data_IF_011343972981
#
_entry.id   IF_011343972981
#
_cell.length_a   1.000
_cell.length_b   1.000
_cell.length_c   1.000
_cell.angle_alpha   90.00
_cell.angle_beta   90.00
_cell.angle_gamma   90.00
#
_symmetry.space_group_name_H-M   'P 1'
#
loop_
_entity.id
_entity.type
_entity.pdbx_description
1 polymer ?
#
# COMPACT_ATOMS: atom_id res chain seq x y z
N UNK A 1 4.47 27.18 -1.17
CA UNK A 1 4.17 27.80 -2.73
C UNK A 1 2.82 27.59 -3.42
N UNK A 2 2.19 28.74 -2.70
CA UNK A 2 0.99 28.76 -3.75
C UNK A 2 1.04 28.53 -5.52
N UNK A 3 0.85 27.39 -5.79
CA UNK A 3 0.97 27.10 -6.71
C UNK A 3 -0.49 27.37 -7.44
N UNK A 4 -0.22 28.31 -8.86
CA UNK A 4 -1.28 28.81 -9.41
C UNK A 4 -2.01 28.10 -10.00
N UNK A 5 -3.18 26.98 -9.53
CA UNK A 5 -3.77 26.24 -10.53
C UNK A 5 -4.31 26.28 -11.37
N UNK A 6 -4.36 27.92 -11.81
CA UNK A 6 -4.62 28.62 -12.94
C UNK A 6 -3.65 28.13 -13.93
N UNK A 7 -2.50 27.62 -13.94
CA UNK A 7 -1.34 27.93 -15.27
C UNK A 7 -1.14 26.40 -15.20
N UNK A 8 -1.73 25.65 -15.39
CA UNK A 8 -1.82 24.57 -16.61
C UNK A 8 -2.71 24.12 -16.70
N UNK A 9 -3.60 24.83 -16.90
CA UNK A 9 -5.19 24.48 -16.92
C UNK A 9 -5.13 22.89 -18.59
N UNK A 10 -4.33 22.45 -19.14
CA UNK A 10 -4.37 21.35 -20.18
C UNK A 10 -4.17 20.13 -18.73
N UNK A 11 -3.48 20.19 -18.05
CA UNK A 11 -3.37 18.80 -16.93
C UNK A 11 -4.53 18.62 -16.12
N UNK A 12 -4.68 19.91 -15.57
CA UNK A 12 -6.63 19.67 -14.69
C UNK A 12 -7.77 19.56 -15.61
N UNK A 13 -7.65 19.80 -16.96
CA UNK A 13 -8.78 19.59 -17.51
C UNK A 13 -9.00 18.29 -17.81
N UNK A 14 -8.15 17.45 -17.26
CA UNK A 14 -8.29 16.19 -17.90
C UNK A 14 -8.17 14.96 -16.50
N UNK A 15 -8.20 15.65 -15.22
CA UNK A 15 -8.43 14.95 -14.04
C UNK A 15 -9.32 15.43 -13.15
N UNK A 16 -10.19 14.74 -12.55
CA UNK A 16 -11.21 14.70 -11.49
C UNK A 16 -10.61 15.85 -10.15
N UNK A 17 -11.29 16.71 -9.34
CA UNK A 17 -10.70 17.18 -8.30
C UNK A 17 -9.70 16.46 -7.33
N UNK A 18 -10.77 15.03 -7.01
CA UNK A 18 -9.59 14.23 -6.28
C UNK A 18 -8.29 13.70 -7.23
N UNK A 19 -8.68 13.54 -7.70
CA UNK A 19 -7.49 12.92 -9.37
C UNK A 19 -6.26 14.20 -8.79
N UNK A 20 -6.59 15.37 -8.89
CA UNK A 20 -5.56 16.73 -8.94
C UNK A 20 -4.71 16.62 -7.04
N UNK A 21 -6.01 16.28 -6.24
CA UNK A 21 -5.30 16.60 -5.49
C UNK A 21 -4.31 15.24 -4.61
N UNK A 22 -4.70 14.16 -5.40
CA UNK A 22 -3.87 12.55 -5.57
C UNK A 22 -2.38 13.18 -6.27
N UNK A 23 -2.21 13.68 -6.98
CA UNK A 23 -1.50 14.02 -8.31
C UNK A 23 -0.39 15.51 -7.51
N UNK A 24 -1.16 15.88 -6.77
CA UNK A 24 -0.16 17.31 -5.83
C UNK A 24 0.46 16.08 -4.73
N UNK A 25 -0.28 15.41 -4.17
CA UNK A 25 0.71 13.98 -3.39
C UNK A 25 1.73 13.25 -4.01
N UNK A 26 1.49 12.95 -5.08
CA UNK A 26 2.62 12.36 -5.68
C UNK A 26 3.68 13.20 -6.47
N UNK A 27 3.74 14.45 -6.32
CA UNK A 27 4.59 15.46 -6.80
C UNK A 27 5.41 15.88 -5.94
N UNK A 28 4.75 15.88 -4.64
CA UNK A 28 5.99 16.12 -3.25
C UNK A 28 6.86 14.82 -2.79
N UNK A 29 5.95 13.14 -3.14
CA UNK A 29 6.67 12.36 -2.99
C UNK A 29 7.91 12.39 -3.70
N UNK A 30 7.36 12.50 -5.33
CA UNK A 30 8.50 12.25 -6.03
C UNK A 30 9.57 13.56 -5.96
N UNK A 31 9.31 14.38 -5.61
CA UNK A 31 10.35 16.11 -5.32
C UNK A 31 11.24 15.29 -4.21
N UNK A 32 10.99 14.65 -3.18
CA UNK A 32 11.73 13.88 -2.13
C UNK A 32 12.91 12.98 -2.80
N UNK A 33 12.18 11.79 -3.26
CA UNK A 33 12.41 11.00 -4.00
C UNK A 33 14.07 11.22 -4.54
N UNK A 34 14.00 12.23 -5.78
CA UNK A 34 14.26 12.91 -6.37
C UNK A 34 15.49 13.55 -5.49
N UNK A 35 15.50 14.40 -4.54
CA UNK A 35 16.26 15.04 -3.80
C UNK A 35 17.25 14.01 -2.62
N UNK A 36 16.69 12.75 -2.92
CA UNK A 36 17.23 11.67 -1.80
C UNK A 36 17.93 10.51 -2.69
N UNK A 37 17.64 10.52 -3.71
CA UNK A 37 18.38 9.27 -4.81
C UNK A 37 17.29 7.99 -4.13
N UNK A 38 15.75 8.21 -4.38
CA UNK A 38 15.24 7.11 -3.66
C UNK A 38 14.55 6.54 -4.57
N UNK A 39 14.88 5.13 -4.99
CA UNK A 39 14.48 4.71 -6.23
C UNK A 39 12.97 4.05 -5.80
N UNK A 40 11.92 4.67 -6.73
CA UNK A 40 10.52 4.53 -6.64
C UNK A 40 9.87 3.94 -8.16
N UNK A 41 8.77 3.44 -8.36
CA UNK A 41 8.31 2.55 -9.54
C UNK A 41 6.76 3.14 -9.50
N UNK A 42 5.87 3.24 -10.46
CA UNK A 42 4.62 3.70 -10.74
C UNK A 42 4.27 2.22 -10.69
N UNK A 43 2.67 1.21 -10.19
CA UNK A 43 2.84 0.64 -10.11
C UNK A 43 0.90 0.33 -10.27
N UNK A 44 0.14 -0.60 -10.79
CA UNK A 44 -1.05 -0.99 -10.62
C UNK A 44 -1.69 -0.19 -12.05
N UNK A 45 -2.93 0.78 -11.22
CA UNK A 45 -3.94 1.23 -12.23
C UNK A 45 -3.21 2.11 -12.63
N UNK A 46 -2.65 2.93 -11.47
CA UNK A 46 -1.32 3.94 -12.23
C UNK A 46 -0.22 4.40 -13.49
N UNK A 47 0.88 2.93 -12.98
CA UNK A 47 1.04 2.97 -14.60
C UNK A 47 0.18 2.50 -15.69
N UNK A 48 -0.67 1.81 -15.57
CA UNK A 48 -1.46 1.13 -16.82
C UNK A 48 -2.68 2.08 -17.22
N UNK A 49 -2.82 3.71 -16.13
CA UNK A 49 -2.97 5.24 -16.51
C UNK A 49 -2.02 5.66 -17.15
N UNK A 50 -0.76 5.65 -16.70
CA UNK A 50 0.12 6.19 -17.87
C UNK A 50 0.59 5.85 -18.66
N UNK A 51 0.67 4.56 -19.64
CA UNK A 51 0.93 4.11 -20.58
C UNK A 51 -0.43 4.29 -21.02
N UNK A 52 -1.52 4.16 -21.37
CA UNK A 52 -2.82 3.80 -21.62
C UNK A 52 -3.75 5.31 -22.42
N UNK A 53 -3.43 6.32 -20.98
CA UNK A 53 -4.17 7.81 -20.62
C UNK A 53 -3.12 8.58 -20.52
N UNK A 54 -1.59 8.35 -20.41
CA UNK A 54 -0.87 9.64 -20.51
C UNK A 54 -1.31 10.39 -19.16
N UNK A 55 -1.99 9.39 -18.62
CA UNK A 55 -2.32 10.33 -17.02
C UNK A 55 -3.47 9.50 -16.23
N UNK A 56 -4.50 9.70 -15.43
CA UNK A 56 -4.82 8.77 -14.55
C UNK A 56 -5.61 7.84 -15.54
N UNK A 57 -6.69 6.73 -15.29
CA UNK A 57 -7.61 6.19 -15.75
C UNK A 57 -8.42 7.05 -15.13
N UNK A 58 -9.82 7.78 -15.98
CA UNK A 58 -10.48 8.55 -16.00
C UNK A 58 -11.52 8.09 -14.64
N UNK A 59 -11.85 6.96 -14.42
CA UNK A 59 -12.65 6.62 -12.84
C UNK A 59 -11.36 6.16 -12.05
N UNK A 60 -10.21 5.82 -12.09
CA UNK A 60 -9.59 5.56 -11.08
C UNK A 60 -9.48 6.49 -9.71
N UNK A 61 -9.24 6.47 -8.25
CA UNK A 61 -9.44 7.14 -7.55
C UNK A 61 -7.77 6.80 -6.38
N UNK A 62 -6.89 6.02 -6.98
CA UNK A 62 -5.40 5.86 -5.99
C UNK A 62 -4.38 5.73 -6.90
N UNK A 63 -3.40 6.18 -6.00
CA UNK A 63 -2.15 6.82 -6.89
C UNK A 63 -1.23 5.37 -6.24
N UNK A 64 -0.76 4.31 -6.93
CA UNK A 64 0.18 3.06 -6.39
C UNK A 64 1.69 3.27 -6.76
N UNK A 65 2.59 3.55 -5.69
CA UNK A 65 4.04 3.07 -6.14
C UNK A 65 4.38 2.38 -5.37
N UNK A 66 5.50 1.56 -5.89
CA UNK A 66 6.54 0.43 -5.29
C UNK A 66 8.21 1.01 -5.18
N UNK A 67 8.31 0.67 -4.26
CA UNK A 67 9.97 1.09 -3.56
C UNK A 67 10.92 -0.61 -3.37
N UNK A 68 12.14 -0.37 -3.97
CA UNK A 68 12.70 -1.63 -3.45
C UNK A 68 13.13 -1.45 -1.42
N UNK A 69 12.95 -2.25 -1.02
CA UNK A 69 13.29 -2.31 0.04
C UNK A 69 14.28 -1.58 0.67
N UNK A 70 15.24 -1.58 0.65
CA UNK A 70 16.16 -0.76 0.91
C UNK A 70 15.78 0.77 1.06
N UNK A 71 15.28 1.35 0.02
CA UNK A 71 14.79 2.89 -0.16
C UNK A 71 13.73 2.81 0.39
N UNK A 72 12.42 1.74 0.87
CA UNK A 72 11.62 1.99 1.31
C UNK A 72 11.70 2.48 2.97
N UNK A 73 12.77 1.54 3.33
CA UNK A 73 13.33 1.52 5.02
C UNK A 73 13.97 2.69 5.11
N UNK A 74 14.60 3.52 4.07
CA UNK A 74 15.35 4.68 4.40
C UNK A 74 13.94 5.91 4.35
N UNK A 75 12.94 5.59 3.17
CA UNK A 75 11.87 6.53 3.59
C UNK A 75 10.91 6.72 4.80
N UNK A 76 11.00 5.59 5.19
CA UNK A 76 10.20 4.99 6.78
C UNK A 76 11.29 5.84 7.98
N UNK A 77 12.70 5.48 7.80
CA UNK A 77 13.55 6.01 9.11
C UNK A 77 14.04 7.41 8.93
N UNK A 78 13.66 7.82 7.72
CA UNK A 78 13.72 10.08 7.81
C UNK A 78 12.02 10.55 7.23
N UNK A 79 11.39 9.93 7.45
CA UNK A 79 9.99 10.31 6.45
C UNK A 79 9.36 11.58 7.34
N UNK A 80 9.94 11.74 8.50
CA UNK A 80 9.80 13.15 9.77
C UNK A 80 10.63 14.39 8.80
N UNK A 81 11.49 13.66 8.31
CA UNK A 81 12.70 14.84 8.14
C UNK A 81 12.64 15.05 6.62
N UNK A 82 11.98 14.48 5.89
CA UNK A 82 11.31 14.50 4.28
C UNK A 82 10.23 15.17 4.43
N UNK A 83 9.23 14.86 4.53
CA UNK A 83 7.77 15.42 4.69
C UNK A 83 7.43 16.25 5.68
N UNK A 84 7.34 17.85 5.63
CA UNK A 84 6.67 18.72 6.22
C UNK A 84 5.31 18.92 6.55
N UNK A 85 4.40 19.64 7.63
CA UNK A 85 2.86 19.26 6.93
C UNK A 85 2.71 20.18 5.61
N UNK A 86 1.88 19.99 5.27
CA UNK A 86 0.35 18.79 5.44
C UNK A 86 0.43 17.47 5.57
N UNK A 87 1.75 16.99 4.89
CA UNK A 87 2.28 15.92 4.26
C UNK A 87 2.70 15.10 5.33
N UNK A 88 2.44 13.64 5.63
CA UNK A 88 2.37 12.86 7.02
C UNK A 88 2.55 11.33 6.26
N UNK A 89 3.70 10.93 6.72
CA UNK A 89 4.48 9.32 6.30
C UNK A 89 2.94 8.48 7.21
N UNK A 90 2.22 7.99 6.72
CA UNK A 90 1.33 6.68 7.75
C UNK A 90 2.18 5.47 7.60
N UNK A 91 2.62 4.76 8.71
CA UNK A 91 3.24 3.54 9.16
C UNK A 91 2.86 2.46 10.33
N UNK A 92 2.56 1.18 10.55
CA UNK A 92 2.34 0.67 11.83
C UNK A 92 3.66 0.46 12.32
N UNK A 93 4.55 1.25 12.12
CA UNK A 93 6.02 1.22 12.83
C UNK A 93 6.06 2.70 13.53
N UNK A 94 5.35 3.49 12.84
CA UNK A 94 5.42 5.08 13.42
C UNK A 94 4.63 5.17 14.60
N UNK A 95 4.78 5.83 16.02
CA UNK A 95 3.82 5.74 16.96
C UNK A 95 2.38 6.42 16.88
N UNK A 96 2.90 7.35 16.31
CA UNK A 96 1.70 8.49 15.81
C UNK A 96 0.74 8.23 14.44
N UNK A 97 1.18 7.43 14.26
CA UNK A 97 0.06 7.13 12.73
C UNK A 97 0.04 5.43 12.84
N UNK A 98 0.13 4.69 13.72
CA UNK A 98 0.38 3.26 13.99
C UNK A 98 -1.19 2.82 13.24
N UNK A 99 -2.20 3.95 14.04
CA UNK A 99 -3.42 3.46 13.97
C UNK A 99 -4.54 3.55 12.89
N UNK A 100 -3.74 4.44 11.89
CA UNK A 100 -4.51 5.19 11.00
C UNK A 100 -3.72 4.52 9.75
N UNK A 101 -2.67 4.01 9.82
CA UNK A 101 -1.43 2.91 8.74
C UNK A 101 -2.69 2.07 8.69
N UNK A 102 -2.45 1.71 6.57
CA UNK A 102 -2.82 0.37 6.41
C UNK A 102 -1.70 -0.99 6.76
N UNK A 103 -2.35 -1.85 6.63
CA UNK A 103 -1.94 -3.03 7.46
C UNK A 103 -0.14 -3.32 7.04
N UNK A 104 0.34 -3.24 5.65
CA UNK A 104 1.45 -3.91 5.50
C UNK A 104 2.13 -3.05 4.66
N UNK A 105 2.15 -2.00 4.75
CA UNK A 105 1.98 -1.20 3.40
C UNK A 105 2.46 0.42 4.13
N UNK A 106 3.23 1.47 3.13
CA UNK A 106 2.77 2.92 4.29
C UNK A 106 1.63 3.68 3.02
N UNK A 107 1.77 4.86 3.73
CA UNK A 107 0.88 5.98 2.87
C UNK A 107 1.46 7.35 2.67
N UNK A 108 1.34 8.17 1.79
CA UNK A 108 1.86 9.89 1.97
C UNK A 108 0.23 10.36 2.10
N UNK A 109 0.14 10.98 3.60
CA UNK A 109 -1.11 11.60 3.32
C UNK A 109 -1.10 12.92 3.26
N UNK A 110 -1.81 13.94 2.46
CA UNK A 110 -2.28 15.38 3.08
C UNK A 110 -3.16 15.14 3.90
N UNK A 111 -2.58 16.27 5.00
CA UNK A 111 -3.77 16.17 6.13
C UNK A 111 -4.45 17.25 5.82
N UNK A 112 -4.44 18.29 5.16
CA UNK A 112 -5.43 19.07 5.09
C UNK A 112 -6.21 19.14 4.15
N UNK A 113 -6.49 18.09 3.22
CA UNK A 113 -7.37 17.64 2.03
C UNK A 113 -8.12 16.27 2.60
N UNK A 114 -9.69 16.86 2.86
CA UNK A 114 -10.67 16.13 3.12
C UNK A 114 -11.65 16.07 1.60
N UNK A 115 -11.25 14.29 1.05
CA UNK A 115 -12.23 13.97 -0.03
C UNK A 115 -13.60 13.48 0.17
N UNK A 116 -14.74 14.12 -0.25
CA UNK A 116 -15.67 13.10 -0.16
C UNK A 116 -15.83 12.53 -1.02
N UNK A 117 -15.95 11.18 -0.64
CA UNK A 117 -16.13 9.96 -1.87
C UNK A 117 -17.35 9.27 -1.34
N UNK A 118 -18.07 9.23 -3.04
CA UNK A 118 -19.90 8.48 -2.50
C UNK A 118 -19.18 7.34 -2.30
N UNK A 119 -19.59 6.17 -1.44
CA UNK A 119 -19.68 5.09 -1.50
C UNK A 119 -21.15 4.26 -1.57
N UNK A 120 -21.53 2.91 -1.88
CA UNK A 120 -23.13 2.76 -1.55
C UNK A 120 -23.63 2.95 -0.48
N UNK A 121 -23.14 3.25 0.96
CA UNK A 121 -23.79 3.44 2.08
C UNK A 121 -23.75 4.77 2.19
N UNK A 122 -23.11 5.69 1.31
CA UNK A 122 -22.93 7.43 1.53
C UNK A 122 -22.08 8.10 1.16
N UNK A 123 -21.72 8.96 1.61
CA UNK A 123 -20.78 9.98 1.84
C UNK A 123 -19.38 9.93 2.51
N UNK A 124 -18.24 9.36 2.08
CA UNK A 124 -17.54 9.21 3.32
C UNK A 124 -15.83 10.22 2.89
N UNK A 125 -15.29 11.08 4.07
CA UNK A 125 -14.22 12.07 4.07
C UNK A 125 -13.69 11.05 4.26
N UNK A 126 -12.24 11.06 3.48
CA UNK A 126 -10.85 10.59 3.34
C UNK A 126 -9.51 11.58 3.01
N UNK A 127 -8.42 11.46 3.39
CA UNK A 127 -7.57 12.07 3.64
C UNK A 127 -6.83 11.87 1.67
N UNK A 128 -6.77 13.10 0.82
CA UNK A 128 -6.07 12.68 -0.20
C UNK A 128 -4.34 12.01 0.23
N UNK A 129 -4.30 10.66 -0.22
CA UNK A 129 -2.84 9.67 -0.27
C UNK A 129 -3.10 8.82 -1.36
N UNK A 130 -1.17 8.55 -1.27
CA UNK A 130 -0.65 7.62 -2.53
C UNK A 130 -0.54 6.55 -1.25
N UNK A 131 -0.69 5.49 -1.81
CA UNK A 131 -0.19 4.02 -1.85
C UNK A 131 1.38 3.96 -1.69
N UNK A 132 2.28 3.15 -0.77
CA UNK A 132 3.70 2.95 -1.40
C UNK A 132 4.05 1.92 -0.74
N UNK A 133 4.62 0.63 -1.95
CA UNK A 133 4.77 -0.48 -1.37
C UNK A 133 5.68 -0.76 -1.51
N UNK A 134 6.21 -1.93 -0.25
CA UNK A 134 7.94 -2.15 -0.07
C UNK A 134 8.08 -3.77 -1.34
N UNK A 135 9.17 -3.70 -2.28
CA UNK A 135 9.67 -4.85 -3.29
C UNK A 135 10.52 -5.50 -2.46
N UNK A 136 10.67 -6.55 -2.11
CA UNK A 136 10.92 -7.44 -1.23
C UNK A 136 11.50 -8.91 -2.53
N UNK A 137 13.09 -9.45 -1.62
CA UNK A 137 13.44 -10.30 -2.72
C UNK A 137 12.67 -11.68 -1.70
N UNK A 138 12.58 -12.63 -2.64
CA UNK A 138 12.25 -14.24 -2.14
C UNK A 138 13.18 -14.87 -2.30
N UNK A 139 13.28 -16.26 -1.72
CA UNK A 139 13.94 -17.67 -1.96
C UNK A 139 14.12 -18.35 -3.02
N UNK A 140 15.57 -18.28 -3.19
CA UNK A 140 15.63 -18.94 -4.75
C UNK A 140 15.67 -20.16 -5.17
N UNK A 141 15.50 -21.02 -4.12
CA UNK A 141 14.90 -22.53 -3.95
C UNK A 141 12.97 -22.28 -4.16
N UNK A 142 12.78 -23.00 -4.95
CA UNK A 142 10.96 -23.23 -5.31
C UNK A 142 10.47 -23.83 -4.19
N UNK A 143 11.10 -24.71 -3.30
CA UNK A 143 11.14 -25.48 -2.14
C UNK A 143 10.98 -24.12 -1.23
N UNK A 144 12.09 -23.91 -0.73
CA UNK A 144 12.13 -23.02 0.35
C UNK A 144 10.89 -21.75 0.59
N UNK A 145 11.10 -21.30 -1.07
CA UNK A 145 10.12 -20.26 -1.40
C UNK A 145 8.55 -20.34 -1.02
N UNK A 146 8.30 -22.27 -1.19
CA UNK A 146 7.01 -22.34 -0.85
C UNK A 146 6.43 -22.66 0.40
N UNK A 147 7.43 -22.50 1.37
CA UNK A 147 7.64 -22.78 2.82
C UNK A 147 7.46 -21.23 2.90
N UNK A 148 8.38 -20.25 2.88
CA UNK A 148 8.41 -18.87 3.18
C UNK A 148 6.68 -18.16 2.78
N UNK A 149 6.01 -18.65 2.05
CA UNK A 149 4.80 -18.38 1.42
C UNK A 149 4.06 -18.78 2.35
N UNK A 150 3.83 -19.89 2.60
CA UNK A 150 2.91 -20.61 3.55
C UNK A 150 2.89 -19.77 4.78
N UNK A 151 4.08 -19.52 5.36
CA UNK A 151 4.49 -18.81 6.63
C UNK A 151 4.15 -17.34 6.60
N UNK A 152 4.13 -17.14 5.59
CA UNK A 152 3.40 -15.35 5.02
C UNK A 152 1.97 -15.22 5.31
N UNK A 153 1.46 -16.66 4.48
CA UNK A 153 -0.01 -16.33 4.64
C UNK A 153 -0.57 -16.68 6.16
N UNK A 154 0.18 -17.46 7.18
CA UNK A 154 -0.19 -17.76 7.97
C UNK A 154 -0.04 -16.83 9.01
N UNK A 155 1.01 -16.10 8.74
CA UNK A 155 1.13 -14.82 9.30
C UNK A 155 -0.26 -13.90 9.88
N UNK A 156 0.05 -13.87 8.32
CA UNK A 156 -0.95 -12.75 7.47
C UNK A 156 -2.82 -12.88 8.34
N UNK A 157 -2.86 -14.23 7.62
CA UNK A 157 -4.17 -14.89 8.48
C UNK A 157 -4.95 -14.62 9.94
N UNK A 158 -3.60 -14.90 10.80
CA UNK A 158 -3.60 -14.71 12.34
C UNK A 158 -3.61 -12.96 12.44
N UNK A 159 -3.09 -11.89 12.07
CA UNK A 159 -3.04 -10.50 11.87
C UNK A 159 -4.67 -10.36 11.54
N UNK A 160 -5.27 -10.84 10.71
CA UNK A 160 -6.95 -10.82 10.26
C UNK A 160 -7.58 -11.19 10.80
N UNK A 161 -7.23 -11.98 12.25
CA UNK A 161 -8.20 -12.40 12.94
C UNK A 161 -7.96 -11.30 14.07
N UNK A 162 -6.73 -10.42 14.32
CA UNK A 162 -7.04 -9.16 15.10
C UNK A 162 -7.96 -7.91 15.19
N UNK A 163 -8.21 -7.90 13.70
CA UNK A 163 -8.70 -6.91 13.06
C UNK A 163 -10.34 -7.67 12.82
N UNK A 164 -10.95 -8.54 13.24
CA UNK A 164 -12.03 -9.28 12.51
C UNK A 164 -13.26 -8.86 13.07
N UNK A 165 -12.71 -8.08 13.92
CA UNK A 165 -14.13 -7.00 14.97
C UNK A 165 -14.39 -6.16 13.87
N UNK A 166 -13.47 -5.57 13.38
CA UNK A 166 -13.68 -4.30 12.37
C UNK A 166 -14.44 -4.42 11.14
N UNK A 167 -14.13 -5.63 10.61
CA UNK A 167 -14.52 -6.35 9.08
C UNK A 167 -16.33 -6.62 9.88
N UNK A 168 -16.97 -5.46 9.28
CA UNK A 168 -18.71 -4.82 8.96
C UNK A 168 -18.73 -7.13 7.59
N UNK A 169 -19.67 -7.34 8.52
CA UNK A 169 -19.82 -8.49 7.70
C UNK A 169 -20.79 -8.93 6.45
N UNK A 170 -21.21 -7.42 6.52
CA UNK A 170 -22.28 -6.95 5.77
C UNK A 170 -21.98 -6.12 4.40
N UNK A 171 -20.49 -5.38 4.82
CA UNK A 171 -19.86 -4.45 3.82
C UNK A 171 -19.02 -4.74 2.77
N UNK A 172 -19.10 -6.22 2.60
CA UNK A 172 -17.99 -6.78 1.38
C UNK A 172 -19.17 -6.94 0.28
N UNK A 173 -18.83 -5.72 -0.72
CA UNK A 173 -19.53 -5.91 -1.72
C UNK A 173 -19.90 -7.18 -2.51
N UNK A 174 -21.09 -7.69 -3.24
CA UNK A 174 -21.64 -9.06 -3.89
C UNK A 174 -20.75 -9.67 -4.16
N UNK A 175 -19.19 -9.92 -3.93
CA UNK A 175 -18.52 -11.15 -4.17
C UNK A 175 -18.59 -12.06 -2.87
N UNK A 176 -19.88 -13.37 -3.37
CA UNK A 176 -20.13 -14.26 -2.99
C UNK A 176 -18.75 -14.97 -1.68
N UNK A 177 -18.84 -14.41 -0.91
CA UNK A 177 -17.77 -15.08 0.16
C UNK A 177 -18.90 -16.62 0.72
N UNK A 178 -17.38 -17.45 -0.13
CA UNK A 178 -18.13 -19.16 0.61
C UNK A 178 -18.75 -19.11 1.82
N UNK A 179 -19.88 -19.98 1.90
CA UNK A 179 -20.55 -19.84 3.32
C UNK A 179 -19.52 -20.09 4.62
N UNK A 180 -18.68 -21.21 4.30
CA UNK A 180 -17.14 -21.45 5.35
C UNK A 180 -16.67 -20.22 5.64
N UNK A 181 -16.39 -19.33 4.66
CA UNK A 181 -15.93 -18.23 4.59
C UNK A 181 -16.30 -17.60 6.10
N UNK A 182 -17.71 -16.98 5.69
CA UNK A 182 -18.58 -16.06 6.95
C UNK A 182 -18.60 -17.10 8.11
N UNK A 183 -18.85 -18.44 7.82
CA UNK A 183 -18.69 -19.21 9.36
C UNK A 183 -17.77 -18.86 10.28
N UNK A 184 -16.62 -19.01 9.24
CA UNK A 184 -15.46 -18.91 10.37
C UNK A 184 -15.11 -17.77 10.39
N UNK A 185 -15.73 -16.14 9.97
CA UNK A 185 -15.85 -15.27 10.63
C UNK A 185 -16.09 -14.82 11.79
N UNK A 186 -17.76 -15.80 11.59
CA UNK A 186 -18.60 -15.42 12.94
C UNK A 186 -18.50 -16.47 14.27
N UNK A 187 -17.82 -16.95 13.76
CA UNK A 187 -16.63 -17.88 14.82
C UNK A 187 -16.03 -17.24 15.93
N UNK A 188 -15.15 -17.03 14.70
CA UNK A 188 -14.11 -15.88 15.01
C UNK A 188 -14.30 -14.80 15.92
N UNK A 189 -15.52 -14.16 15.39
CA UNK A 189 -15.87 -13.14 15.96
C UNK A 189 -16.37 -13.18 18.05
N UNK A 190 -17.40 -14.83 17.35
CA UNK A 190 -18.23 -14.41 18.47
C UNK A 190 -17.12 -15.24 19.54
N UNK A 191 -16.10 -15.91 19.30
CA UNK A 191 -14.83 -16.34 20.50
C UNK A 191 -14.17 -15.04 20.60
N UNK A 192 -13.83 -14.11 20.24
CA UNK A 192 -12.77 -13.26 20.40
C UNK A 192 -11.57 -13.57 20.38
N UNK A 193 -11.21 -14.85 20.11
CA UNK A 193 -9.56 -15.47 19.65
C UNK A 193 -8.74 -14.56 19.21
N UNK A 194 -9.29 -13.24 18.63
CA UNK A 194 -8.14 -12.07 18.17
C UNK A 194 -7.78 -11.44 18.97
N UNK A 195 -8.47 -11.03 20.31
CA UNK A 195 -7.90 -10.66 20.86
C UNK A 195 -7.05 -10.86 21.89
N UNK A 196 -6.79 -12.22 21.96
CA UNK A 196 -5.61 -12.73 23.00
C UNK A 196 -4.05 -12.65 21.54
N UNK A 197 -4.09 -12.22 20.27
CA UNK A 197 -3.06 -12.41 19.23
C UNK A 197 -2.43 -11.07 19.27
N UNK A 198 -1.18 -10.01 19.67
CA UNK A 198 -0.63 -8.60 19.35
C UNK A 198 -0.73 -8.71 17.79
N UNK A 199 -1.61 -7.57 17.65
CA UNK A 199 -1.94 -7.20 16.32
C UNK A 199 -0.13 -6.98 15.35
N UNK A 200 -0.02 -5.57 16.42
CA UNK A 200 1.38 -5.25 16.23
C UNK A 200 2.65 -5.86 15.94
N UNK A 201 3.04 -7.09 16.70
CA UNK A 201 3.75 -8.01 16.59
C UNK A 201 3.86 -9.35 15.95
N UNK A 202 2.61 -9.72 15.57
CA UNK A 202 2.40 -9.78 13.77
C UNK A 202 2.68 -9.22 12.74
N UNK A 203 2.32 -7.84 12.82
CA UNK A 203 2.78 -6.93 11.37
C UNK A 203 4.44 -7.03 11.20
N UNK A 204 5.36 -6.99 12.78
CA UNK A 204 6.41 -6.92 12.58
C UNK A 204 7.04 -7.98 12.14
N UNK A 205 6.23 -8.87 12.62
CA UNK A 205 6.84 -11.01 12.19
C UNK A 205 6.69 -10.25 10.45
N UNK A 206 5.83 -10.28 10.27
CA UNK A 206 5.32 -10.24 8.48
C UNK A 206 6.37 -9.04 7.61
N UNK A 207 6.44 -8.23 8.41
CA UNK A 207 7.48 -7.50 7.86
C UNK A 207 9.07 -8.36 7.71
N UNK A 208 9.51 -8.27 9.11
CA UNK A 208 10.62 -9.27 9.37
C UNK A 208 10.78 -10.45 7.98
N UNK A 209 10.01 -10.99 7.99
CA UNK A 209 9.93 -12.10 7.45
C UNK A 209 9.97 -11.93 5.29
N UNK A 210 9.84 -10.54 5.09
CA UNK A 210 9.43 -10.19 4.04
C UNK A 210 11.15 -9.37 3.97
N UNK A 211 11.39 -8.30 4.46
CA UNK A 211 12.80 -8.48 4.43
C UNK A 211 14.24 -8.66 4.42
N UNK A 212 13.38 -9.98 4.56
CA UNK A 212 14.52 -11.06 4.83
C UNK A 212 15.72 -11.45 3.79
N UNK A 213 15.25 -11.50 2.55
CA UNK A 213 15.59 -11.75 1.33
C UNK A 213 16.04 -10.24 0.15
N UNK A 214 17.49 -9.90 0.31
CA UNK A 214 17.77 -8.83 -0.12
C UNK A 214 17.44 -9.13 -1.71
N UNK A 215 16.95 -7.71 -2.65
CA UNK A 215 16.70 -7.88 -3.86
C UNK A 215 17.99 -8.07 -4.85
N UNK A 216 19.28 -7.56 -4.21
CA UNK A 216 20.36 -7.95 -5.46
C UNK A 216 20.43 -9.24 -5.19
N UNK A 217 20.39 -10.26 -4.62
CA UNK A 217 20.59 -11.37 -4.56
C UNK A 217 19.77 -12.41 -4.19
N UNK A 218 18.44 -12.15 -4.94
CA UNK A 218 17.21 -12.96 -5.66
C UNK A 218 16.68 -12.81 -6.83
N UNK A 219 16.34 -14.07 -7.34
CA UNK A 219 16.58 -14.19 -8.92
C UNK A 219 14.71 -13.85 -8.55
N UNK A 220 13.92 -13.94 -8.01
CA UNK A 220 12.48 -13.61 -8.25
C UNK A 220 12.07 -12.19 -6.93
N UNK A 221 10.99 -11.33 -6.90
CA UNK A 221 10.57 -10.13 -6.05
C UNK A 221 9.21 -10.21 -5.72
N UNK A 222 8.87 -10.06 -4.55
CA UNK A 222 7.32 -9.93 -4.37
C UNK A 222 7.31 -8.77 -3.80
N UNK A 223 5.95 -8.37 -4.19
CA UNK A 223 5.42 -7.03 -4.21
C UNK A 223 4.22 -7.23 -2.73
N UNK A 224 3.93 -6.45 -2.35
CA UNK A 224 2.41 -6.58 -2.05
C UNK A 224 1.04 -5.31 -2.49
N UNK A 225 0.12 -6.16 -3.19
CA UNK A 225 -0.93 -5.26 -3.34
C UNK A 225 -2.33 -5.35 -2.87
N UNK A 226 -2.47 -4.61 -2.63
CA UNK A 226 -4.34 -4.70 -1.74
C UNK A 226 -3.71 -5.50 -0.54
N UNK A 227 -2.77 -5.24 -0.06
CA UNK A 227 -2.88 -6.48 1.48
C UNK A 227 -2.34 -7.68 1.38
N UNK A 228 -2.35 -8.20 -0.15
CA UNK A 228 -2.92 -9.69 -0.42
C UNK A 228 -1.66 -10.07 -1.34
N UNK A 229 -0.66 -10.91 -0.57
CA UNK A 229 0.86 -11.48 -0.97
C UNK A 229 0.21 -12.79 -2.17
N UNK A 230 -0.09 -12.74 -3.16
CA UNK A 230 -0.09 -14.05 -4.20
C UNK A 230 1.21 -14.06 -4.74
N UNK A 231 1.28 -15.67 -5.51
CA UNK A 231 2.19 -16.57 -5.95
C UNK A 231 2.15 -15.73 -7.33
N UNK A 232 0.99 -14.76 -7.65
CA UNK A 232 1.54 -14.68 -9.26
C UNK A 232 1.54 -12.82 -9.34
N UNK A 233 2.33 -12.57 -7.65
CA UNK A 233 2.94 -11.75 -7.30
C UNK A 233 4.71 -11.52 -7.16
N UNK A 234 4.78 -12.51 -7.71
CA UNK A 234 6.33 -12.79 -7.90
C UNK A 234 6.78 -12.36 -9.13
N UNK A 235 7.71 -11.31 -9.47
CA UNK A 235 8.22 -11.08 -10.46
C UNK A 235 9.34 -11.23 -10.68
N UNK A 236 9.79 -11.56 -11.84
CA UNK A 236 11.09 -11.53 -12.29
C UNK A 236 12.12 -10.39 -11.98
N UNK A 237 13.63 -10.98 -11.48
CA UNK A 237 14.51 -10.07 -11.51
C UNK A 237 14.39 -9.07 -12.56
N UNK A 238 14.79 -9.05 -13.53
CA UNK A 238 14.77 -8.70 -14.96
C UNK A 238 13.26 -7.51 -14.99
N UNK A 239 12.41 -7.61 -14.48
CA UNK A 239 11.29 -6.96 -14.51
C UNK A 239 11.55 -4.95 -13.96
N UNK A 240 12.74 -5.39 -13.11
CA UNK A 240 13.09 -3.75 -12.56
C UNK A 240 14.53 -3.35 -12.96
N UNK A 241 14.97 -3.86 -14.55
CA UNK A 241 16.10 -3.66 -15.05
C UNK A 241 15.66 -2.64 -15.01
N UNK A 242 17.10 -1.45 -15.17
CA UNK A 242 16.89 0.09 -15.41
C UNK A 242 17.19 0.29 -17.08
N UNK A 243 16.14 -1.07 -18.00
CA UNK A 243 16.32 -0.44 -19.46
C UNK A 243 15.25 -0.61 -20.02
N UNK A 244 14.08 -0.35 -19.06
CA UNK A 244 12.69 0.35 -18.98
C UNK A 244 12.31 1.99 -18.77
#
# INVERSE_FOLDING_TARGET
>A
MNYDVRADNSVHNKMTEYQYELYKVMQEFHAVCEENNLKYFIIGGTLLGAIRHKGFIPWDDDIDVAMPRDDYEKLLKLGKQYFSYPYEIEHFSIEESKDLAPDFYTRLVNREIDVSIEKGDGFHYEKAFIDIFPIDGTPNSKLVRKFFYLRLLTLRALYKFTVIDEINAGSVGENKRKLAETLLIKIAQKTRIGKLLNGNKLREKVEKLLSRYPLERTKCKCGTFHGRYRTKEFVDKMYFNERQ
#
